data_IF_150738890359
#
_entry.id   IF_150738890359
#
_cell.length_a   1.000
_cell.length_b   1.000
_cell.length_c   1.000
_cell.angle_alpha   90.00
_cell.angle_beta   90.00
_cell.angle_gamma   90.00
#
_symmetry.space_group_name_H-M   'P 1'
#
loop_
_entity.id
_entity.type
_entity.pdbx_description
1 polymer ?
#
# COMPACT_ATOMS: atom_id res chain seq x y z
N UNK A 1 9.48 23.05 7.68
CA UNK A 1 9.11 24.36 7.74
C UNK A 1 9.56 24.79 9.11
N UNK A 2 9.96 26.19 9.21
CA UNK A 2 10.14 26.69 10.57
C UNK A 2 9.53 27.71 10.77
N UNK A 3 8.53 27.83 11.88
CA UNK A 3 7.57 28.81 12.32
C UNK A 3 8.05 29.19 13.83
N UNK A 4 8.27 30.73 13.39
CA UNK A 4 8.56 31.74 14.81
C UNK A 4 7.86 32.49 15.41
N UNK A 5 7.47 32.15 16.67
CA UNK A 5 6.16 32.92 17.48
C UNK A 5 6.35 33.77 18.75
N UNK A 6 6.66 34.99 18.70
CA UNK A 6 7.07 36.13 19.51
C UNK A 6 5.72 36.27 20.27
N UNK A 7 6.29 35.63 21.65
CA UNK A 7 4.95 36.58 22.77
C UNK A 7 5.85 36.81 24.01
N UNK A 8 5.72 37.79 24.68
CA UNK A 8 5.83 38.21 25.75
C UNK A 8 5.97 37.36 27.17
N UNK A 9 7.02 36.99 27.55
CA UNK A 9 6.84 36.24 29.17
C UNK A 9 6.09 36.97 29.85
N UNK A 10 4.83 36.66 29.84
CA UNK A 10 3.92 36.86 30.98
C UNK A 10 2.70 35.82 30.75
N UNK A 11 1.82 35.17 31.93
CA UNK A 11 0.98 34.83 31.74
C UNK A 11 0.28 34.49 30.80
N UNK A 12 -0.66 35.80 30.34
CA UNK A 12 -1.05 36.06 28.81
C UNK A 12 -0.40 35.12 27.52
N UNK A 13 0.85 35.54 27.27
CA UNK A 13 1.92 35.07 26.50
C UNK A 13 1.84 33.48 25.91
N UNK A 14 2.12 33.22 27.66
CA UNK A 14 2.28 31.53 27.06
C UNK A 14 0.69 31.30 27.06
N UNK A 15 0.26 31.37 27.81
CA UNK A 15 -1.37 31.27 26.91
C UNK A 15 -1.72 31.30 25.35
N UNK A 16 -1.29 32.23 24.74
CA UNK A 16 -1.42 32.71 23.75
C UNK A 16 -0.55 31.75 22.62
N UNK A 17 1.10 31.37 23.18
CA UNK A 17 1.76 30.84 22.76
C UNK A 17 1.17 29.17 22.55
N UNK A 18 0.83 28.52 23.94
CA UNK A 18 -0.13 27.01 23.38
C UNK A 18 -0.85 27.05 22.44
N UNK A 19 -1.76 28.30 22.34
CA UNK A 19 -2.61 28.37 21.35
C UNK A 19 -2.46 28.22 20.06
N UNK A 20 -1.55 28.94 19.94
CA UNK A 20 -0.93 28.88 18.68
C UNK A 20 -0.19 27.85 17.86
N UNK A 21 0.36 27.02 18.84
CA UNK A 21 1.02 25.92 18.86
C UNK A 21 0.41 24.44 18.78
N UNK A 22 -0.73 24.99 19.10
CA UNK A 22 -1.70 23.87 19.17
C UNK A 22 -2.31 23.71 17.91
N UNK A 23 -3.17 25.19 17.48
CA UNK A 23 -3.27 25.28 16.22
C UNK A 23 -2.34 25.18 15.05
N UNK A 24 -1.67 25.53 15.07
CA UNK A 24 0.00 25.09 13.96
C UNK A 24 -0.28 23.64 13.82
N UNK A 25 0.07 22.93 15.18
CA UNK A 25 -0.35 21.57 15.38
C UNK A 25 -1.60 20.69 14.55
N UNK A 26 -2.43 21.36 14.29
CA UNK A 26 -3.94 21.13 14.06
C UNK A 26 -3.12 20.98 12.43
N UNK A 27 -3.05 22.48 11.76
CA UNK A 27 -2.64 22.86 10.73
C UNK A 27 -1.91 22.07 9.74
N UNK A 28 -1.00 21.25 10.73
CA UNK A 28 0.35 20.23 10.13
C UNK A 28 -0.37 19.07 10.30
N UNK A 29 -1.18 18.17 11.11
CA UNK A 29 -2.16 17.14 11.26
C UNK A 29 -2.95 17.44 9.63
N UNK A 30 -3.60 18.16 9.76
CA UNK A 30 -4.71 18.23 8.42
C UNK A 30 -4.05 18.69 6.97
N UNK A 31 -3.04 18.95 6.72
CA UNK A 31 -2.22 19.04 5.54
C UNK A 31 -1.27 17.48 5.05
N UNK A 32 -0.78 16.58 6.32
CA UNK A 32 -0.18 15.81 5.89
C UNK A 32 -1.51 14.32 5.94
N UNK A 33 -2.76 14.58 6.22
CA UNK A 33 -3.29 13.96 5.77
C UNK A 33 -4.04 14.02 4.44
N UNK A 34 -4.14 15.32 4.30
CA UNK A 34 -4.46 15.66 2.78
C UNK A 34 -3.26 14.97 2.05
N UNK A 35 -1.93 15.07 2.02
CA UNK A 35 -0.65 14.75 1.87
C UNK A 35 -0.37 13.31 1.17
N UNK A 36 -0.72 12.57 2.33
CA UNK A 36 -1.45 11.14 2.83
C UNK A 36 -2.50 10.65 1.69
N UNK A 37 -3.13 11.11 1.13
CA UNK A 37 -4.32 10.63 0.81
C UNK A 37 -3.92 10.51 -0.40
N UNK A 38 -3.50 12.06 -1.13
CA UNK A 38 -3.04 11.76 -2.40
C UNK A 38 -1.87 11.29 -2.83
N UNK A 39 -1.32 10.80 -1.96
CA UNK A 39 0.08 9.74 -2.40
C UNK A 39 -0.41 8.24 -2.20
N UNK A 40 -1.41 8.17 -1.79
CA UNK A 40 -2.43 6.77 -1.55
C UNK A 40 -3.04 6.77 -2.71
N UNK A 41 -3.51 7.84 -2.97
CA UNK A 41 -4.74 7.86 -4.62
C UNK A 41 -3.62 6.96 -5.66
N UNK A 42 -3.17 8.11 -5.85
CA UNK A 42 -2.00 7.45 -6.94
C UNK A 42 -1.47 6.90 -7.19
N UNK A 43 -0.73 6.14 -5.96
CA UNK A 43 -0.59 4.79 -5.76
C UNK A 43 -1.54 3.55 -5.93
N UNK A 44 -2.41 3.63 -5.62
CA UNK A 44 -3.79 3.26 -5.88
C UNK A 44 -3.87 3.18 -7.90
N UNK A 45 -4.26 4.37 -8.61
CA UNK A 45 -4.58 4.27 -9.64
C UNK A 45 -3.13 3.67 -10.38
N UNK A 46 -2.29 3.89 -10.27
CA UNK A 46 -1.23 2.97 -10.80
C UNK A 46 -0.75 1.41 -10.63
N UNK A 47 -1.41 0.96 -9.37
CA UNK A 47 -1.39 -0.32 -9.31
C UNK A 47 -2.83 -1.02 -10.09
N UNK A 48 -3.60 -0.44 -9.55
CA UNK A 48 -5.02 -1.05 -10.47
C UNK A 48 -4.23 -0.44 -12.18
N UNK A 49 -3.76 0.23 -12.68
CA UNK A 49 -3.38 0.09 -14.37
C UNK A 49 -2.68 -1.24 -14.70
N UNK A 50 -1.27 -1.36 -13.27
CA UNK A 50 -0.81 -2.10 -13.20
C UNK A 50 -1.16 -3.98 -13.26
N UNK A 51 -2.00 -4.07 -12.61
CA UNK A 51 -2.99 -5.26 -12.21
C UNK A 51 -3.96 -4.94 -13.46
N UNK A 52 -4.33 -4.71 -13.94
CA UNK A 52 -5.18 -4.57 -15.61
C UNK A 52 -4.69 -4.99 -16.74
N UNK A 53 -3.36 -4.72 -16.74
CA UNK A 53 -2.33 -5.07 -18.19
C UNK A 53 -1.61 -6.07 -17.00
N UNK A 54 -1.97 -7.01 -16.54
CA UNK A 54 -1.13 -7.96 -16.19
C UNK A 54 -1.50 -8.79 -17.30
N UNK A 55 -0.70 -9.90 -17.82
CA UNK A 55 -1.17 -11.01 -18.99
C UNK A 55 -1.16 -12.20 -17.36
N UNK A 56 -2.57 -12.52 -17.59
CA UNK A 56 -3.03 -13.45 -16.99
C UNK A 56 -4.00 -14.48 -17.41
N UNK A 57 -3.60 -15.30 -17.39
CA UNK A 57 -4.63 -16.73 -18.13
C UNK A 57 -6.23 -17.13 -17.96
N UNK A 58 -6.58 -16.70 -16.36
CA UNK A 58 -7.46 -16.52 -16.10
C UNK A 58 -8.59 -15.18 -15.78
N UNK A 59 -9.09 -15.61 -14.79
CA UNK A 59 -10.42 -14.11 -14.30
C UNK A 59 -9.81 -13.20 -13.86
N UNK A 60 -9.10 -12.24 -14.26
CA UNK A 60 -8.62 -11.08 -13.42
C UNK A 60 -9.39 -10.52 -12.96
N UNK A 61 -10.01 -10.23 -11.18
CA UNK A 61 -10.81 -10.36 -10.65
C UNK A 61 -10.51 -9.39 -9.58
N UNK A 62 -9.08 -8.88 -9.81
CA UNK A 62 -8.31 -8.04 -9.24
C UNK A 62 -8.77 -6.63 -8.79
N UNK A 63 -9.22 -5.82 -7.65
CA UNK A 63 -9.59 -4.83 -7.20
C UNK A 63 -8.59 -3.89 -6.17
N UNK A 64 -7.99 -2.79 -6.76
CA UNK A 64 -7.13 -2.23 -5.70
C UNK A 64 -8.17 -0.67 -4.97
N UNK A 65 -8.11 -1.14 -3.99
CA UNK A 65 -8.56 0.40 -2.89
C UNK A 65 -7.60 1.08 -2.15
N UNK A 66 -8.06 2.17 -1.57
CA UNK A 66 -7.24 3.10 -0.42
C UNK A 66 -8.01 2.67 0.59
N UNK A 67 -7.21 2.46 2.08
CA UNK A 67 -7.90 2.23 3.44
C UNK A 67 -7.16 3.23 4.21
N UNK A 68 -7.50 3.52 5.15
CA UNK A 68 -7.06 4.55 5.91
C UNK A 68 -6.53 3.44 7.32
N UNK A 69 -5.65 3.70 7.83
CA UNK A 69 -5.07 2.67 8.87
C UNK A 69 -4.17 3.81 9.76
N UNK A 70 -5.53 4.33 10.61
CA UNK A 70 -5.10 5.18 11.47
C UNK A 70 -4.92 6.90 10.75
N UNK A 71 -4.73 7.83 11.73
CA UNK A 71 -4.27 9.21 11.16
C UNK A 71 -2.98 9.14 10.22
N UNK A 72 -2.20 8.65 10.43
CA UNK A 72 -1.32 9.39 9.45
C UNK A 72 -0.68 8.09 8.85
N UNK A 73 -1.37 6.51 8.47
CA UNK A 73 -1.07 5.47 7.46
C UNK A 73 -2.09 5.53 6.45
N UNK A 74 -2.00 5.45 5.52
CA UNK A 74 -3.00 4.81 4.11
C UNK A 74 -2.19 3.27 3.64
N UNK A 75 -3.25 2.77 3.36
CA UNK A 75 -2.90 1.25 2.47
C UNK A 75 -3.36 1.10 1.54
N UNK A 76 -2.42 0.86 -0.01
CA UNK A 76 -3.13 1.11 -1.01
C UNK A 76 -2.97 -0.82 -0.70
N UNK A 77 -4.50 -1.66 -1.06
CA UNK A 77 -4.93 -3.01 -1.08
C UNK A 77 -5.16 -3.10 -1.99
N UNK A 78 -4.56 -4.46 -2.47
CA UNK A 78 -5.29 -5.20 -3.82
C UNK A 78 -5.48 -6.65 -3.18
N UNK A 79 -7.09 -6.84 -3.76
CA UNK A 79 -8.13 -7.57 -3.08
C UNK A 79 -8.27 -8.77 -4.76
N UNK A 80 -8.66 -9.86 -4.86
CA UNK A 80 -8.96 -10.67 -5.42
C UNK A 80 -8.33 -12.38 -5.61
N UNK A 81 -9.03 -13.26 -6.28
CA UNK A 81 -8.51 -14.43 -6.47
C UNK A 81 -7.07 -14.68 -7.26
N UNK A 82 -7.05 -13.36 -8.09
CA UNK A 82 -5.38 -13.45 -9.21
C UNK A 82 -4.97 -12.89 -8.61
N UNK A 83 -4.55 -12.20 -7.28
CA UNK A 83 -4.15 -10.91 -6.81
C UNK A 83 -2.55 -11.85 -6.68
N UNK A 84 -2.72 -12.69 -5.98
CA UNK A 84 -1.22 -13.63 -5.74
C UNK A 84 -0.61 -14.32 -6.97
N UNK A 85 -1.44 -14.76 -7.92
CA UNK A 85 -0.65 -15.11 -9.12
C UNK A 85 -0.39 -14.26 -9.97
N UNK A 86 -1.05 -13.17 -9.66
CA UNK A 86 -0.30 -12.02 -10.73
C UNK A 86 1.04 -11.39 -10.10
N UNK A 87 1.05 -11.31 -8.84
CA UNK A 87 2.55 -10.79 -7.90
C UNK A 87 3.46 -11.98 -7.54
N UNK A 88 2.97 -12.63 -7.75
CA UNK A 88 4.54 -14.27 -7.53
C UNK A 88 4.30 -14.94 -8.32
N UNK A 89 3.17 -15.11 -9.10
CA UNK A 89 3.63 -15.83 -10.40
C UNK A 89 3.48 -17.76 -10.52
N UNK A 90 3.24 -18.64 -11.22
CA UNK A 90 2.86 -20.05 -10.79
C UNK A 90 3.75 -20.87 -10.25
N UNK A 91 4.92 -20.18 -9.16
CA UNK A 91 5.33 -20.57 -8.23
C UNK A 91 6.79 -21.23 -8.85
N UNK A 92 6.85 -21.13 -9.85
CA UNK A 92 8.60 -21.94 -10.59
C UNK A 92 9.27 -20.81 -10.63
N UNK A 93 9.30 -19.67 -11.11
CA UNK A 93 10.85 -19.01 -11.27
C UNK A 93 10.86 -17.75 -10.12
N UNK A 94 9.78 -17.23 -10.10
CA UNK A 94 9.88 -15.74 -9.20
C UNK A 94 9.81 -15.53 -7.56
N UNK A 95 8.94 -16.90 -7.07
CA UNK A 95 8.72 -16.70 -5.82
C UNK A 95 10.30 -16.05 -4.65
N UNK A 96 11.22 -16.69 -4.73
CA UNK A 96 12.42 -16.57 -4.36
C UNK A 96 13.22 -15.38 -4.04
N UNK A 97 12.27 -14.27 -5.08
CA UNK A 97 12.79 -12.99 -5.38
C UNK A 97 11.85 -12.10 -4.36
N UNK A 98 11.08 -12.54 -4.06
CA UNK A 98 9.78 -11.47 -3.65
C UNK A 98 10.45 -11.87 -1.96
N UNK A 99 10.26 -10.70 -1.08
CA UNK A 99 10.84 -10.57 0.43
C UNK A 99 9.78 -10.98 0.99
N UNK A 100 8.43 -11.25 0.82
CA UNK A 100 7.28 -11.37 1.37
C UNK A 100 6.60 -12.89 1.50
N UNK A 101 7.45 -13.39 0.16
CA UNK A 101 7.10 -15.10 -0.06
C UNK A 101 6.66 -15.98 0.66
N UNK A 102 7.80 -15.77 2.06
CA UNK A 102 7.91 -16.99 3.25
C UNK A 102 6.32 -16.53 3.79
N UNK A 103 6.64 -15.39 4.62
CA UNK A 103 5.25 -15.09 5.38
C UNK A 103 3.53 -15.03 4.61
N UNK A 104 3.67 -15.33 3.41
CA UNK A 104 2.47 -15.03 2.51
C UNK A 104 2.31 -16.90 1.88
N UNK A 105 3.39 -18.01 1.99
CA UNK A 105 2.92 -18.99 2.00
C UNK A 105 3.49 -19.51 0.29
N UNK A 106 3.86 -18.13 -0.45
CA UNK A 106 4.29 -18.49 -1.48
C UNK A 106 5.54 -18.99 -2.38
N UNK A 107 6.16 -19.53 -1.49
CA UNK A 107 7.82 -20.05 -1.61
C UNK A 107 7.56 -20.70 -3.02
N UNK A 108 8.38 -20.93 -3.83
CA UNK A 108 8.84 -22.34 -4.75
C UNK A 108 8.64 -23.19 -4.27
N UNK A 109 7.56 -23.80 -4.72
CA UNK A 109 6.76 -25.42 -4.50
C UNK A 109 6.18 -25.05 -3.69
N UNK A 110 5.63 -24.36 -3.17
CA UNK A 110 4.88 -24.11 -2.02
C UNK A 110 3.47 -24.00 -2.49
N UNK A 111 3.13 -23.46 -3.79
CA UNK A 111 2.18 -22.91 -4.23
C UNK A 111 1.38 -23.45 -6.00
N UNK A 112 0.22 -23.04 -6.05
CA UNK A 112 -0.51 -23.54 -7.32
C UNK A 112 -0.37 -24.78 -7.79
N UNK A 113 -1.05 -25.61 -8.73
CA UNK A 113 -1.18 -27.04 -9.40
C UNK A 113 -0.01 -27.77 -9.07
N UNK A 114 1.15 -27.60 -9.75
CA UNK A 114 2.46 -27.82 -9.80
C UNK A 114 3.30 -28.12 -8.77
N UNK A 115 2.85 -27.67 -7.57
CA UNK A 115 4.04 -27.08 -6.74
C UNK A 115 5.14 -26.17 -7.34
N UNK A 116 5.45 -25.51 -7.92
CA UNK A 116 6.62 -25.12 -8.50
C UNK A 116 7.06 -26.34 -9.37
N UNK A 117 6.75 -27.39 -9.79
CA UNK A 117 7.23 -27.96 -10.60
C UNK A 117 7.77 -27.40 -11.84
N UNK A 118 8.85 -27.86 -12.24
CA UNK A 118 9.63 -27.68 -13.76
C UNK A 118 9.32 -28.42 -15.04
N UNK A 119 8.66 -29.54 -14.46
CA UNK A 119 8.03 -30.44 -15.82
C UNK A 119 6.83 -29.52 -16.54
N UNK A 120 7.11 -29.52 -17.82
CA UNK A 120 6.30 -29.24 -18.79
C UNK A 120 4.25 -29.73 -18.17
N UNK A 121 3.91 -28.91 -17.66
CA UNK A 121 2.34 -29.30 -17.07
C UNK A 121 2.02 -27.79 -17.82
N UNK A 122 0.77 -28.73 -18.74
CA UNK A 122 -0.30 -27.51 -19.16
C UNK A 122 -1.37 -27.10 -18.89
N UNK A 123 -1.43 -25.63 -18.64
CA UNK A 123 -2.65 -25.03 -18.31
C UNK A 123 -3.66 -25.49 -18.84
N UNK A 124 -4.75 -26.18 -18.38
CA UNK A 124 -6.50 -26.43 -19.58
C UNK A 124 -7.17 -25.34 -18.55
N UNK A 125 -7.16 -24.65 -19.26
CA UNK A 125 -8.23 -23.40 -19.35
C UNK A 125 -9.70 -23.38 -20.11
N UNK A 126 -11.02 -24.10 -19.40
CA UNK A 126 -12.29 -24.52 -19.93
C UNK A 126 -12.38 -22.80 -21.05
#
# INVERSE_FOLDING_TARGET
MSQTINVPLSGRGIERLIRETENWKNRLQERTAVFLDRVAQEGMERASVKFSQAVYDGTNDVSVTVEPRGNNVRAVVATGGATLFIEFGTGVTYPDDHPEAEELGMKRGEYGQGHGKQHSWGYYGD
#
